data_IF_221319492687
#
_entry.id   IF_221319492687
#
_cell.length_a   1.000
_cell.length_b   1.000
_cell.length_c   1.000
_cell.angle_alpha   90.00
_cell.angle_beta   90.00
_cell.angle_gamma   90.00
#
_symmetry.space_group_name_H-M   'P 1'
#
loop_
_entity.id
_entity.type
_entity.pdbx_description
1 polymer ?
#
# COMPACT_ATOMS: atom_id res chain seq x y z
N UNK A 1 -25.79 12.08 -1.46
CA UNK A 1 -24.14 11.56 -1.69
C UNK A 1 -23.05 12.46 -1.33
N UNK A 2 -22.08 12.18 -0.54
CA UNK A 2 -20.79 13.50 -0.46
C UNK A 2 -20.45 13.59 -1.66
N UNK A 3 -20.19 14.81 -2.06
CA UNK A 3 -19.43 15.30 -2.95
C UNK A 3 -18.11 14.45 -3.07
N UNK A 4 -17.07 14.25 -1.34
CA UNK A 4 -15.94 13.71 -1.76
C UNK A 4 -15.81 12.14 -1.65
N UNK A 5 -16.84 12.14 -1.99
CA UNK A 5 -17.14 10.12 -2.05
C UNK A 5 -17.61 10.32 -3.36
N UNK A 6 -18.35 10.93 -4.05
CA UNK A 6 -18.40 10.81 -5.90
C UNK A 6 -16.87 11.64 -6.57
N UNK A 7 -16.33 11.83 -5.60
CA UNK A 7 -14.49 12.05 -6.64
C UNK A 7 -13.71 11.16 -6.29
N UNK A 8 -14.17 9.87 -5.36
CA UNK A 8 -13.34 9.05 -5.10
C UNK A 8 -13.83 7.89 -5.89
N UNK A 9 -15.09 7.75 -5.87
CA UNK A 9 -15.67 6.93 -7.23
C UNK A 9 -15.22 6.78 -8.30
N UNK A 10 -15.45 8.35 -8.96
CA UNK A 10 -14.99 8.33 -10.34
C UNK A 10 -13.23 8.06 -10.43
N UNK A 11 -12.37 8.73 -9.18
CA UNK A 11 -11.13 7.85 -9.42
C UNK A 11 -11.20 6.63 -9.52
N UNK A 12 -11.65 6.01 -8.49
CA UNK A 12 -11.58 4.14 -9.31
C UNK A 12 -12.47 3.74 -9.69
N UNK A 13 -13.33 4.40 -10.54
CA UNK A 13 -13.98 4.11 -11.65
C UNK A 13 -13.07 4.18 -12.86
N UNK A 14 -12.20 5.48 -12.96
CA UNK A 14 -11.01 5.40 -13.93
C UNK A 14 -10.46 4.26 -13.82
N UNK A 15 -10.12 4.31 -12.45
CA UNK A 15 -8.32 3.22 -12.50
C UNK A 15 -9.16 1.94 -12.91
N UNK A 16 -10.33 1.27 -12.70
CA UNK A 16 -10.84 -0.12 -13.31
C UNK A 16 -11.14 -0.14 -15.03
N UNK A 17 -11.22 1.80 -15.62
CA UNK A 17 -11.65 1.63 -17.13
C UNK A 17 -9.90 1.21 -17.38
N UNK A 18 -9.09 1.85 -16.65
CA UNK A 18 -7.89 1.24 -17.25
C UNK A 18 -7.17 0.34 -17.30
N UNK A 19 -7.61 -0.46 -16.23
CA UNK A 19 -6.77 -2.07 -16.11
C UNK A 19 -7.38 -2.76 -17.10
N UNK A 20 -9.12 -2.83 -17.37
CA UNK A 20 -9.60 -3.19 -18.36
C UNK A 20 -9.70 -3.30 -19.44
N UNK A 21 -9.78 -1.52 -19.92
CA UNK A 21 -9.88 -1.26 -21.47
C UNK A 21 -8.80 -0.81 -22.05
N UNK A 22 -7.75 -0.86 -21.14
CA UNK A 22 -6.08 -0.21 -21.78
C UNK A 22 -5.15 -1.09 -22.05
N UNK A 23 -4.20 -1.22 -23.34
CA UNK A 23 -3.55 -1.75 -23.45
C UNK A 23 -2.25 -1.42 -23.59
N UNK A 24 -1.44 -1.82 -23.67
CA UNK A 24 0.50 -1.62 -24.02
C UNK A 24 0.60 -0.34 -23.20
N UNK A 25 1.19 0.40 -23.72
CA UNK A 25 1.98 2.07 -22.86
C UNK A 25 0.14 2.90 -22.04
N UNK A 26 -0.66 2.23 -22.92
CA UNK A 26 -1.95 3.31 -22.15
C UNK A 26 -2.25 2.72 -20.89
N UNK A 27 -1.79 1.18 -20.76
CA UNK A 27 -2.82 0.66 -19.25
C UNK A 27 -1.35 1.28 -18.24
N UNK A 28 -2.21 2.47 -17.65
CA UNK A 28 -1.03 2.74 -16.39
C UNK A 28 -1.60 2.31 -15.29
N UNK A 29 -2.43 1.73 -14.67
CA UNK A 29 -2.79 1.04 -13.52
C UNK A 29 -2.59 -0.22 -13.63
N UNK A 30 -0.93 -0.69 -12.87
CA UNK A 30 -0.25 -1.96 -12.90
C UNK A 30 0.47 -2.04 -11.58
N UNK A 31 -1.11 -1.86 -10.24
CA UNK A 31 0.18 -2.16 -9.24
C UNK A 31 0.16 -3.41 -8.99
N UNK A 32 1.61 -3.33 -8.50
CA UNK A 32 2.27 -4.91 -8.51
C UNK A 32 2.03 -5.19 -6.94
N UNK A 33 2.34 -6.78 -6.64
CA UNK A 33 2.54 -7.53 -5.48
C UNK A 33 3.66 -6.40 -4.70
N UNK A 34 3.34 -6.71 -2.82
CA UNK A 34 4.36 -6.22 -1.91
C UNK A 34 5.88 -7.22 -2.42
N UNK A 35 5.42 -8.28 -2.87
CA UNK A 35 7.04 -9.17 -3.00
C UNK A 35 7.65 -9.12 -4.49
N UNK A 36 6.58 -8.54 -5.30
CA UNK A 36 7.29 -7.79 -6.70
C UNK A 36 8.41 -6.94 -6.41
N UNK A 37 7.58 -5.48 -5.75
CA UNK A 37 8.24 -4.74 -5.07
C UNK A 37 9.73 -4.70 -4.23
N UNK A 38 9.85 -6.07 -3.54
CA UNK A 38 10.82 -6.51 -2.71
C UNK A 38 12.06 -6.87 -3.67
N UNK A 39 11.56 -7.96 -4.66
CA UNK A 39 12.66 -8.14 -5.52
C UNK A 39 12.67 -7.28 -6.42
N UNK A 40 12.53 -6.12 -7.47
CA UNK A 40 12.90 -4.99 -8.10
C UNK A 40 13.93 -4.34 -6.89
N UNK A 41 13.84 -3.94 -6.08
CA UNK A 41 14.30 -3.47 -4.90
C UNK A 41 15.77 -4.11 -4.96
N UNK A 42 15.86 -5.09 -4.53
CA UNK A 42 16.94 -5.78 -4.42
C UNK A 42 17.67 -6.22 -5.58
N UNK A 43 17.37 -6.35 -6.82
CA UNK A 43 17.96 -6.54 -7.98
C UNK A 43 18.22 -4.93 -8.48
N UNK A 44 18.03 -3.93 -7.42
CA UNK A 44 18.86 -2.68 -8.15
C UNK A 44 19.29 -2.39 -6.95
N UNK A 45 20.08 -3.19 -6.30
CA UNK A 45 21.01 -2.62 -5.07
C UNK A 45 20.31 -1.72 -3.61
N UNK A 46 19.21 -1.63 -3.70
CA UNK A 46 18.71 -1.25 -2.24
C UNK A 46 17.91 -2.34 -1.27
N UNK A 47 18.42 -2.53 -0.24
CA UNK A 47 18.16 -3.15 0.95
C UNK A 47 17.09 -2.88 2.02
N UNK A 48 16.20 -3.64 2.34
CA UNK A 48 14.67 -3.05 3.14
C UNK A 48 15.48 -3.02 4.45
N UNK A 49 14.44 -1.75 4.91
CA UNK A 49 15.41 -1.52 6.58
C UNK A 49 13.60 -1.39 7.31
N UNK A 50 14.05 -1.68 8.67
CA UNK A 50 12.85 -1.95 9.79
C UNK A 50 12.39 -0.08 9.62
N UNK A 51 10.88 -0.35 9.25
CA UNK A 51 9.67 0.76 10.21
C UNK A 51 10.69 1.60 11.04
N UNK A 52 10.57 2.46 11.95
CA UNK A 52 11.08 2.51 13.40
C UNK A 52 9.47 2.65 14.10
N UNK A 53 10.07 1.78 15.34
CA UNK A 53 8.60 1.87 16.25
C UNK A 53 8.45 2.83 16.56
N UNK A 54 8.62 4.08 16.75
CA UNK A 54 7.78 4.99 16.83
C UNK A 54 6.84 5.20 15.66
N UNK A 55 7.09 4.93 14.85
CA UNK A 55 5.84 5.70 13.35
C UNK A 55 4.96 4.09 13.32
N UNK A 56 5.39 3.07 13.70
CA UNK A 56 4.27 1.86 14.25
C UNK A 56 3.25 2.53 15.32
N UNK A 57 3.88 2.76 16.12
CA UNK A 57 3.42 3.23 17.83
C UNK A 57 1.95 4.23 17.28
N UNK A 58 2.42 5.19 16.10
CA UNK A 58 1.69 6.01 16.31
C UNK A 58 0.66 6.04 15.53
N UNK A 59 1.28 5.07 14.31
CA UNK A 59 0.18 4.83 13.23
C UNK A 59 -0.82 3.69 13.84
N UNK A 60 -1.04 2.50 15.27
CA UNK A 60 -1.48 1.92 15.66
C UNK A 60 -2.46 2.81 16.58
N UNK A 61 -1.80 3.82 17.21
CA UNK A 61 -2.92 4.79 17.79
C UNK A 61 -3.92 5.68 16.81
N UNK A 62 -3.41 6.29 15.88
CA UNK A 62 -4.31 6.41 15.16
C UNK A 62 -5.56 5.55 14.10
N UNK A 63 -5.17 4.27 14.33
CA UNK A 63 -5.93 3.46 13.60
C UNK A 63 -7.04 3.35 15.26
N UNK A 64 -6.69 2.71 16.20
CA UNK A 64 -7.12 2.63 17.08
C UNK A 64 -8.26 3.64 17.80
N UNK A 65 -7.94 5.21 17.42
CA UNK A 65 -8.69 6.12 17.72
C UNK A 65 -10.08 6.41 16.46
N UNK A 66 -9.62 6.38 15.27
CA UNK A 66 -10.16 6.81 14.15
C UNK A 66 -10.80 5.70 13.63
N UNK A 67 -10.38 4.51 13.15
CA UNK A 67 -10.58 3.43 11.86
C UNK A 67 -11.32 2.50 12.19
N UNK A 68 -12.81 2.08 12.53
CA UNK A 68 -13.06 0.53 13.00
C UNK A 68 -13.21 0.20 11.43
N UNK A 69 -12.73 -1.16 11.75
CA UNK A 69 -12.21 -2.09 10.50
C UNK A 69 -11.15 -2.12 9.99
N UNK A 70 -10.00 -0.60 9.97
CA UNK A 70 -8.67 -1.02 10.07
C UNK A 70 -8.06 -1.65 10.60
N UNK A 71 -6.86 -2.59 10.55
CA UNK A 71 -5.89 -2.52 11.08
C UNK A 71 -4.55 -2.91 10.33
N UNK A 72 -3.60 -3.27 11.25
CA UNK A 72 -2.29 -3.47 10.51
C UNK A 72 -1.73 -4.87 11.22
N UNK A 73 -0.68 -5.00 9.68
CA UNK A 73 0.17 -6.29 10.65
C UNK A 73 1.63 -5.95 10.06
N UNK A 74 2.79 -6.36 10.91
CA UNK A 74 4.07 -6.43 10.59
C UNK A 74 4.05 -7.85 9.65
N UNK A 75 4.91 -8.06 8.44
CA UNK A 75 5.04 -9.31 7.62
C UNK A 75 6.40 -9.70 8.21
N UNK A 76 6.26 -11.11 8.34
CA UNK A 76 7.22 -11.72 8.33
C UNK A 76 9.09 -11.21 8.41
N UNK A 77 9.61 -10.25 7.41
CA UNK A 77 10.50 -9.73 7.57
C UNK A 77 10.84 -8.52 8.19
N UNK A 78 9.48 -8.41 8.84
CA UNK A 78 9.64 -6.74 10.23
C UNK A 78 10.44 -6.04 9.47
N UNK A 79 10.45 -5.82 8.29
CA UNK A 79 11.07 -4.65 7.19
C UNK A 79 9.70 -3.99 6.37
N UNK A 80 8.36 -4.51 6.39
CA UNK A 80 7.29 -3.88 5.81
C UNK A 80 6.10 -3.74 7.23
N UNK A 81 5.32 -2.82 6.61
CA UNK A 81 3.99 -2.43 7.30
C UNK A 81 2.80 -2.81 6.28
N UNK A 82 2.05 -3.77 6.77
CA UNK A 82 0.74 -3.70 5.70
C UNK A 82 -0.44 -3.31 6.61
N UNK A 83 -0.99 -2.22 6.08
CA UNK A 83 -2.52 -2.12 6.56
C UNK A 83 -3.77 -2.89 5.71
N UNK A 84 -4.41 -3.46 6.88
CA UNK A 84 -5.40 -4.24 6.39
C UNK A 84 -6.98 -3.56 6.85
N UNK A 85 -7.91 -3.44 5.44
CA UNK A 85 -9.38 -3.56 5.45
C UNK A 85 -9.94 -4.67 6.03
N UNK A 86 -10.90 -4.97 7.73
CA UNK A 86 -11.75 -5.69 7.48
C UNK A 86 -10.80 -7.47 7.72
N UNK A 87 -9.49 -7.11 7.93
CA UNK A 87 -8.49 -8.28 7.69
C UNK A 87 -7.81 -8.76 5.70
N UNK A 88 -8.57 -8.13 5.05
CA UNK A 88 -7.19 -8.10 4.18
C UNK A 88 -6.77 -7.05 3.70
N UNK A 89 -5.05 -7.45 3.63
CA UNK A 89 -4.30 -6.56 2.93
C UNK A 89 -4.64 -5.50 1.88
N UNK A 90 -4.90 -4.13 2.25
CA UNK A 90 -4.83 -2.96 0.94
C UNK A 90 -4.12 -2.19 0.71
N UNK A 91 -3.01 -2.02 1.75
CA UNK A 91 -1.74 -1.01 1.17
C UNK A 91 -0.11 -1.51 2.30
N UNK A 92 0.88 -1.52 1.23
CA UNK A 92 1.90 -1.92 2.39
C UNK A 92 3.03 -0.70 1.86
N UNK A 93 3.62 -0.19 3.13
CA UNK A 93 5.04 0.29 3.17
C UNK A 93 5.93 -0.01 3.72
N UNK A 94 7.35 0.20 2.50
CA UNK A 94 8.64 -0.20 2.83
C UNK A 94 9.55 0.70 3.23
N UNK A 95 10.40 0.98 3.57
CA UNK A 95 11.73 1.68 3.40
C UNK A 95 12.73 1.04 3.31
N UNK A 96 13.52 1.70 2.64
CA UNK A 96 14.87 1.36 1.29
C UNK A 96 16.16 1.91 1.31
N UNK A 97 17.36 1.84 1.74
CA UNK A 97 18.51 2.34 2.00
C UNK A 97 19.30 2.05 0.36
N UNK A 98 20.07 2.45 -0.59
CA UNK A 98 20.71 1.56 -0.94
C UNK A 98 22.45 0.93 0.09
N UNK A 99 22.47 -0.08 -0.80
CA UNK A 99 23.64 -1.09 -0.28
C UNK A 99 25.18 -0.84 -0.87
#
# INVERSE_FOLDING_TARGET
>A
MSEQRRLYEAEISWKIENVVAKEGVERVERTETKGRWLERMRDNEFGGVRVREEAVSELKAMLGEHAVGWGMKKDDDDESLVLTWKGHSVVFATVWVPI
#
